data_IF_232895813296
#
_entry.id   IF_232895813296
#
_cell.length_a   1.000
_cell.length_b   1.000
_cell.length_c   1.000
_cell.angle_alpha   90.00
_cell.angle_beta   90.00
_cell.angle_gamma   90.00
#
_symmetry.space_group_name_H-M   'P 1'
#
loop_
_entity.id
_entity.type
_entity.pdbx_description
1 polymer ?
#
# COMPACT_ATOMS: atom_id res chain seq x y z
N UNK A 1 8.59 -17.55 8.00
CA UNK A 1 7.28 -16.58 8.81
C UNK A 1 6.53 -16.18 7.15
N UNK A 2 5.29 -16.31 6.70
CA UNK A 2 4.47 -15.58 5.23
C UNK A 2 4.69 -14.06 5.45
N UNK A 3 4.94 -13.46 4.61
CA UNK A 3 4.79 -12.26 4.49
C UNK A 3 4.45 -11.53 3.30
N UNK A 4 3.45 -10.94 2.98
CA UNK A 4 2.59 -10.54 2.02
C UNK A 4 3.31 -8.68 1.76
N UNK A 5 3.61 -8.76 0.44
CA UNK A 5 4.20 -7.36 0.05
C UNK A 5 3.20 -6.96 -0.91
N UNK A 6 2.58 -5.85 -0.75
CA UNK A 6 1.45 -4.53 -1.20
C UNK A 6 1.65 -3.68 -1.83
N UNK A 7 1.42 -3.78 -3.13
CA UNK A 7 1.93 -2.25 -3.93
C UNK A 7 1.19 -1.86 -4.76
N UNK A 8 1.13 -0.70 -5.61
CA UNK A 8 0.05 -0.47 -6.47
C UNK A 8 0.16 -1.04 -8.02
N UNK A 9 -0.85 -1.51 -8.43
CA UNK A 9 -0.56 -1.71 -9.95
C UNK A 9 -0.91 -0.84 -10.65
N UNK A 10 0.11 -0.30 -11.60
CA UNK A 10 -0.26 0.73 -12.40
C UNK A 10 -0.98 0.66 -13.25
N UNK A 11 -2.45 1.49 -13.19
CA UNK A 11 -3.55 1.70 -14.04
C UNK A 11 -3.36 1.53 -15.51
N UNK A 12 -3.72 0.94 -16.74
CA UNK A 12 -3.10 1.11 -18.19
C UNK A 12 -3.79 2.71 -18.40
N UNK A 13 -4.44 3.61 -17.57
CA UNK A 13 -5.02 4.74 -18.11
C UNK A 13 -5.37 5.64 -16.54
N UNK A 14 -4.66 6.70 -16.57
CA UNK A 14 -4.46 7.54 -15.41
C UNK A 14 -6.00 8.19 -15.49
N UNK A 15 -6.71 8.16 -14.05
CA UNK A 15 -8.17 8.93 -13.92
C UNK A 15 -8.15 10.04 -13.40
N UNK A 16 -6.76 10.38 -12.60
CA UNK A 16 -6.53 11.54 -12.01
C UNK A 16 -5.25 11.34 -11.53
N UNK A 17 -4.45 12.69 -11.99
CA UNK A 17 -2.88 13.13 -11.97
C UNK A 17 -2.40 13.90 -12.95
N UNK A 18 -1.40 13.92 -12.90
CA UNK A 18 -0.13 15.05 -14.18
C UNK A 18 0.47 13.68 -14.29
N UNK A 19 1.23 13.59 -16.04
CA UNK A 19 1.77 12.49 -16.38
C UNK A 19 3.13 11.93 -15.12
N UNK A 20 3.59 12.77 -14.50
CA UNK A 20 4.45 12.90 -13.62
C UNK A 20 4.05 11.91 -12.42
N UNK A 21 2.44 11.51 -11.87
CA UNK A 21 1.97 10.41 -11.07
C UNK A 21 2.45 9.09 -11.89
N UNK A 22 2.54 9.01 -12.91
CA UNK A 22 3.10 7.40 -13.48
C UNK A 22 3.95 7.04 -12.92
N UNK A 23 5.23 8.03 -13.22
CA UNK A 23 6.54 7.68 -12.82
C UNK A 23 6.93 7.22 -11.19
N UNK A 24 5.94 7.91 -10.66
CA UNK A 24 5.91 7.41 -9.09
C UNK A 24 5.10 6.35 -9.19
N UNK A 25 3.85 5.68 -9.78
CA UNK A 25 3.24 4.25 -9.72
C UNK A 25 4.29 3.06 -10.19
N UNK A 26 4.85 3.67 -11.72
CA UNK A 26 6.04 2.73 -12.12
C UNK A 26 6.92 2.20 -11.07
N UNK A 27 6.84 2.88 -9.96
CA UNK A 27 8.64 3.07 -8.94
C UNK A 27 8.26 1.54 -7.96
N UNK A 28 6.55 1.79 -7.65
CA UNK A 28 5.55 0.87 -6.82
C UNK A 28 6.25 -0.68 -6.88
N UNK A 29 5.80 -1.31 -8.48
CA UNK A 29 6.70 -2.44 -8.57
C UNK A 29 8.36 -2.75 -8.21
N UNK A 30 8.89 -1.51 -8.53
CA UNK A 30 10.46 -2.21 -8.67
C UNK A 30 10.76 -2.32 -6.96
N UNK A 31 10.23 -1.05 -6.38
CA UNK A 31 10.11 -1.11 -4.97
C UNK A 31 9.58 -2.26 -4.07
N UNK A 32 8.22 -2.84 -4.55
CA UNK A 32 8.22 -4.11 -4.23
C UNK A 32 9.08 -5.60 -4.21
N UNK A 33 9.92 -5.42 -5.45
CA UNK A 33 10.77 -6.46 -6.05
C UNK A 33 11.76 -6.27 -4.73
N UNK A 34 12.64 -5.18 -4.88
CA UNK A 34 13.66 -4.86 -3.80
C UNK A 34 13.17 -5.34 -2.58
N UNK A 35 12.19 -5.20 -1.72
CA UNK A 35 11.65 -5.40 -0.51
C UNK A 35 11.18 -7.04 -0.85
N UNK A 36 10.86 -7.22 -1.47
CA UNK A 36 10.46 -9.07 -1.53
C UNK A 36 11.57 -9.91 -1.55
N UNK A 37 12.78 -9.22 -2.45
CA UNK A 37 14.01 -9.86 -2.11
C UNK A 37 14.71 -9.88 -1.35
N UNK A 38 14.91 -8.37 -0.55
CA UNK A 38 15.38 -8.77 1.04
C UNK A 38 14.84 -9.52 1.87
N UNK A 39 13.79 -9.27 1.95
CA UNK A 39 12.39 -10.54 2.80
C UNK A 39 13.38 -12.19 2.61
N UNK A 40 13.35 -12.22 1.36
CA UNK A 40 13.74 -13.56 1.04
C UNK A 40 15.08 -14.07 1.12
N UNK A 41 15.70 -13.35 1.31
CA UNK A 41 17.19 -13.69 1.23
C UNK A 41 17.01 -13.52 3.29
N UNK A 42 16.57 -13.00 4.14
CA UNK A 42 16.31 -13.40 5.28
C UNK A 42 15.74 -14.60 5.99
N UNK A 43 15.23 -15.16 4.77
CA UNK A 43 14.41 -16.86 4.90
C UNK A 43 12.78 -16.78 4.98
N UNK A 44 12.22 -15.57 4.34
CA UNK A 44 10.84 -15.72 4.29
C UNK A 44 10.50 -16.03 3.12
N UNK A 45 8.76 -16.49 3.48
CA UNK A 45 7.82 -16.62 2.79
C UNK A 45 7.66 -15.53 1.90
N UNK A 46 7.89 -14.80 0.88
CA UNK A 46 7.09 -13.78 0.59
C UNK A 46 5.91 -13.62 -0.76
N UNK A 47 5.11 -13.36 -0.96
CA UNK A 47 4.40 -13.07 -2.22
C UNK A 47 4.03 -11.68 -2.23
N UNK A 48 4.40 -11.53 -3.22
CA UNK A 48 3.95 -10.09 -3.77
C UNK A 48 1.69 -9.56 -4.37
N UNK A 49 1.60 -8.89 -3.57
CA UNK A 49 -0.15 -9.13 -3.69
C UNK A 49 -0.13 -7.87 -4.23
N UNK A 50 -0.53 -7.38 -5.41
CA UNK A 50 -1.17 -6.49 -6.29
C UNK A 50 -2.40 -5.96 -5.93
N UNK A 51 -2.14 -4.45 -5.55
CA UNK A 51 -3.32 -3.84 -5.40
C UNK A 51 -3.79 -3.33 -6.60
N UNK A 52 -4.61 -4.09 -7.68
CA UNK A 52 -5.39 -3.84 -8.98
C UNK A 52 -6.55 -3.11 -8.43
N UNK A 53 -7.36 -2.63 -9.65
CA UNK A 53 -8.70 -1.89 -9.48
C UNK A 53 -9.82 -2.27 -8.39
N UNK A 54 -9.74 -3.40 -8.41
CA UNK A 54 -11.14 -4.65 -7.51
C UNK A 54 -10.20 -4.80 -5.69
N UNK A 55 -10.73 -3.44 -4.77
CA UNK A 55 -10.30 -3.88 -3.84
C UNK A 55 -10.74 -5.17 -3.25
N UNK A 56 -12.08 -5.82 -3.22
CA UNK A 56 -12.49 -7.09 -2.91
C UNK A 56 -11.31 -8.73 -3.94
N UNK A 57 -11.01 -8.55 -4.99
CA UNK A 57 -9.77 -9.35 -5.37
C UNK A 57 -8.73 -9.07 -4.37
N UNK A 58 -8.26 -8.16 -4.05
CA UNK A 58 -7.43 -7.70 -3.31
C UNK A 58 -7.49 -8.10 -1.86
N UNK A 59 -8.39 -8.36 -1.23
CA UNK A 59 -8.67 -8.75 -0.15
C UNK A 59 -8.75 -10.25 -0.07
N UNK A 60 -9.51 -11.00 -1.31
CA UNK A 60 -9.34 -12.00 -1.13
C UNK A 60 -8.10 -12.69 -1.05
N UNK A 61 -7.01 -12.15 -2.07
CA UNK A 61 -5.64 -12.58 -2.06
C UNK A 61 -5.12 -12.50 -0.83
N UNK A 62 -5.29 -11.71 0.27
CA UNK A 62 -5.00 -11.26 1.52
C UNK A 62 -5.46 -12.82 2.01
N UNK A 63 -6.51 -12.69 2.16
CA UNK A 63 -7.26 -13.89 3.37
C UNK A 63 -6.61 -15.13 3.16
N UNK A 64 -6.99 -15.58 1.15
CA UNK A 64 -6.18 -16.79 0.87
C UNK A 64 -4.63 -17.26 1.07
N UNK A 65 -4.03 -15.79 0.97
CA UNK A 65 -2.78 -16.27 1.32
C UNK A 65 -2.53 -16.22 2.76
N UNK A 66 -2.73 -16.00 3.79
CA UNK A 66 -3.02 -15.88 5.06
C UNK A 66 -2.13 -15.61 5.46
N UNK A 67 -1.23 -14.21 5.26
CA UNK A 67 0.05 -13.74 5.54
C UNK A 67 0.13 -13.87 7.21
N UNK A 68 1.70 -14.13 7.99
CA UNK A 68 1.52 -13.63 8.65
C UNK A 68 1.71 -12.01 9.33
N UNK A 69 2.33 -11.21 8.68
CA UNK A 69 2.61 -9.87 8.60
C UNK A 69 2.28 -9.10 6.87
N UNK A 70 1.85 -7.92 6.56
CA UNK A 70 2.00 -7.24 5.61
C UNK A 70 3.03 -6.21 5.47
N UNK A 71 3.70 -6.16 4.64
CA UNK A 71 4.66 -4.91 4.01
C UNK A 71 3.84 -4.10 3.60
N UNK A 72 3.16 -2.97 3.90
CA UNK A 72 2.57 -1.93 3.04
C UNK A 72 3.21 -1.12 1.99
N UNK A 73 3.01 -0.70 0.71
CA UNK A 73 3.76 -0.24 -0.14
C UNK A 73 2.65 0.60 -1.04
N UNK A 74 1.43 0.41 -0.47
CA UNK A 74 0.96 1.01 -1.41
C UNK A 74 0.09 2.76 -0.50
N UNK A 75 0.48 3.40 -1.63
CA UNK A 75 0.76 5.32 -1.95
C UNK A 75 -0.88 5.58 -1.92
N UNK A 76 -2.09 4.57 -2.70
CA UNK A 76 -3.33 5.26 -2.87
C UNK A 76 -4.35 4.10 -3.29
N UNK A 77 -5.32 4.67 -3.95
CA UNK A 77 -5.72 3.59 -5.00
C UNK A 77 -6.68 4.01 -6.34
N UNK A 78 -5.71 3.39 -7.32
CA UNK A 78 -6.21 3.47 -8.87
C UNK A 78 -6.35 5.03 -9.11
N UNK A 79 -5.23 5.50 -8.98
CA UNK A 79 -4.40 6.64 -9.03
C UNK A 79 -5.18 7.96 -8.42
N UNK A 80 -5.71 7.64 -7.10
CA UNK A 80 -6.17 8.70 -6.19
C UNK A 80 -5.71 8.75 -4.58
N UNK A 81 -4.02 9.27 -4.77
CA UNK A 81 -3.65 8.92 -3.53
C UNK A 81 -4.48 9.70 -2.11
N UNK A 82 -5.43 10.35 -2.24
CA UNK A 82 -6.34 10.33 -0.93
C UNK A 82 -7.29 9.32 -0.35
N UNK A 83 -7.04 8.10 -1.08
CA UNK A 83 -7.40 6.72 -0.89
C UNK A 83 -6.54 6.15 -0.17
N UNK A 84 -5.16 6.55 0.54
CA UNK A 84 -4.31 5.78 0.79
C UNK A 84 -4.50 5.06 2.53
N UNK A 85 -5.23 6.18 3.20
CA UNK A 85 -5.96 5.91 4.44
C UNK A 85 -7.28 4.80 4.33
N UNK A 86 -7.78 4.67 3.56
CA UNK A 86 -8.83 3.65 2.69
C UNK A 86 -8.34 2.24 2.59
N UNK A 87 -6.73 2.28 1.85
CA UNK A 87 -6.13 1.06 1.80
C UNK A 87 -5.64 0.17 2.66
N UNK A 88 -4.88 1.09 3.69
CA UNK A 88 -4.22 0.91 4.90
C UNK A 88 -5.28 0.12 5.92
N UNK A 89 -6.56 1.02 5.83
CA UNK A 89 -7.87 0.27 6.82
C UNK A 89 -8.20 -0.57 6.46
N UNK A 90 -8.18 -1.26 5.43
CA UNK A 90 -7.98 -2.57 4.97
C UNK A 90 -7.64 -3.50 5.78
N UNK A 91 -6.50 -3.77 5.93
CA UNK A 91 -5.49 -4.43 6.94
C UNK A 91 -5.94 -4.83 8.11
N UNK A 92 -6.36 -4.21 9.29
CA UNK A 92 -6.81 -4.28 10.57
C UNK A 92 -8.67 -4.55 10.30
N UNK A 93 -9.27 -4.67 9.52
CA UNK A 93 -10.73 -5.28 9.56
C UNK A 93 -9.96 -6.54 8.96
N UNK A 94 -9.06 -7.26 8.72
CA UNK A 94 -8.32 -8.65 7.72
C UNK A 94 -8.07 -9.26 9.60
N UNK A 95 -7.97 -8.16 10.25
CA UNK A 95 -6.81 -8.40 11.31
C UNK A 95 -5.28 -9.44 10.91
N UNK A 96 -4.66 -8.18 10.23
CA UNK A 96 -3.85 -8.50 9.71
C UNK A 96 -2.44 -7.35 9.83
N UNK A 97 -1.46 -8.19 11.04
CA UNK A 97 -0.29 -7.10 11.18
C UNK A 97 0.42 -6.56 9.43
N UNK A 98 0.39 -5.24 10.19
CA UNK A 98 1.03 -4.17 8.90
C UNK A 98 2.19 -3.54 9.04
N UNK A 99 3.06 -3.12 8.39
CA UNK A 99 4.37 -2.02 8.25
C UNK A 99 3.67 -0.49 8.09
N UNK A 100 4.31 -0.04 8.45
CA UNK A 100 3.89 1.58 8.50
C UNK A 100 3.09 1.74 9.30
N UNK A 101 2.35 3.37 8.45
CA UNK A 101 1.51 4.30 9.67
C UNK A 101 0.01 3.67 9.52
N UNK A 102 -0.45 3.93 10.91
CA UNK A 102 -1.87 3.29 11.17
C UNK A 102 -2.82 4.22 9.67
N UNK A 103 -4.08 4.26 9.84
CA UNK A 103 -5.05 4.61 8.38
C UNK A 103 -5.39 6.19 8.99
N UNK A 104 -5.20 6.23 10.08
CA UNK A 104 -5.59 7.57 10.68
C UNK A 104 -3.98 8.81 10.48
N UNK A 105 -3.35 8.19 10.93
CA UNK A 105 -2.17 8.75 10.75
C UNK A 105 -1.69 9.17 9.16
N UNK A 106 -2.04 8.25 8.22
CA UNK A 106 -1.69 8.46 6.93
C UNK A 106 -2.62 9.54 6.38
N UNK A 107 -3.86 9.67 6.72
CA UNK A 107 -5.24 10.56 6.51
C UNK A 107 -5.08 12.51 7.17
N UNK A 108 -4.80 12.13 8.19
CA UNK A 108 -4.18 12.89 9.11
C UNK A 108 -2.97 13.65 7.93
N UNK A 109 -2.13 12.97 7.97
CA UNK A 109 -0.76 13.50 7.40
C UNK A 109 -0.64 13.73 5.65
N UNK A 110 -1.80 13.47 4.77
CA UNK A 110 -2.08 14.15 3.78
C UNK A 110 -2.45 15.14 3.80
N UNK A 111 -3.75 15.79 4.53
CA UNK A 111 -3.71 17.10 4.88
C UNK A 111 -2.65 17.75 5.36
N UNK A 112 -2.36 19.10 4.25
CA UNK A 112 -1.31 20.23 4.87
C UNK A 112 -1.58 20.73 5.71
N UNK A 113 -2.97 20.87 5.07
CA UNK A 113 -3.46 22.32 6.51
C UNK A 113 -3.79 21.79 7.88
N UNK A 114 -4.20 20.92 8.49
CA UNK A 114 -4.27 20.04 9.22
C UNK A 114 -2.83 19.99 10.19
N UNK A 115 -1.95 18.93 9.02
CA UNK A 115 -0.91 18.93 9.86
C UNK A 115 0.15 20.14 10.14
N UNK A 116 -0.21 21.31 9.29
CA UNK A 116 0.66 22.37 9.81
C UNK A 116 -0.16 23.01 11.10
N UNK A 117 -1.42 22.99 11.40
CA UNK A 117 -2.10 23.58 12.36
C UNK A 117 -1.69 22.68 13.63
N UNK A 118 -1.52 21.46 13.59
CA UNK A 118 -1.09 20.84 14.53
C UNK A 118 0.41 20.67 14.99
N UNK A 119 1.53 20.84 14.03
CA UNK A 119 2.72 20.82 14.23
C UNK A 119 3.03 22.90 14.80
N UNK A 120 2.17 22.94 14.43
CA UNK A 120 2.27 25.00 15.07
C UNK A 120 2.03 25.15 16.41
N UNK A 121 1.34 24.27 17.09
CA UNK A 121 0.58 23.82 18.42
C UNK A 121 2.01 23.61 19.56
#
# INVERSE_FOLDING_TARGET
MRIAVCFNRVPGTLKRGEEKDRISEEGAEHEAEAVMQALQREGMMVRGIPLGESPADFMDALVQYAPHAVFNLCEGFWGDSHLEMNVAGLFPLLSLPVTGSPAFALGFTQDKALTKAYLAA
#
